data_IF_843230761259
#
_entry.id   IF_843230761259
#
_cell.length_a   1.000
_cell.length_b   1.000
_cell.length_c   1.000
_cell.angle_alpha   90.00
_cell.angle_beta   90.00
_cell.angle_gamma   90.00
#
_symmetry.space_group_name_H-M   'P 1'
#
loop_
_entity.id
_entity.type
_entity.pdbx_description
1 polymer ?
#
# COMPACT_ATOMS: atom_id res chain seq x y z
N UNK A 1 -27.17 29.21 -13.33
CA UNK A 1 -26.89 29.67 -12.37
C UNK A 1 -26.08 28.44 -12.12
N UNK A 2 -24.46 28.45 -11.77
CA UNK A 2 -23.60 27.88 -11.62
C UNK A 2 -23.17 27.63 -10.70
N UNK A 3 -23.10 26.64 -9.39
CA UNK A 3 -23.08 25.81 -8.47
C UNK A 3 -21.77 26.66 -8.04
N UNK A 4 -21.17 27.14 -6.67
CA UNK A 4 -20.08 27.47 -6.97
C UNK A 4 -19.12 26.62 -6.59
N UNK A 5 -18.32 26.14 -7.11
CA UNK A 5 -17.05 24.99 -6.24
C UNK A 5 -16.55 25.71 -5.06
N UNK A 6 -16.72 25.07 -4.15
CA UNK A 6 -16.29 24.83 -2.94
C UNK A 6 -14.30 24.64 -2.76
N UNK A 7 -14.11 25.61 -2.74
CA UNK A 7 -12.20 25.87 -2.43
C UNK A 7 -11.98 24.73 -2.04
N UNK A 8 -11.50 23.90 -1.95
CA UNK A 8 -10.90 22.74 -1.28
C UNK A 8 -9.50 23.89 -0.45
N UNK A 9 -9.57 23.88 0.91
CA UNK A 9 -8.15 24.62 1.64
C UNK A 9 -7.29 23.50 1.51
N UNK A 10 -6.30 23.89 1.31
CA UNK A 10 -4.99 22.78 1.16
C UNK A 10 -4.58 22.36 2.79
N UNK A 11 -4.99 21.22 3.52
CA UNK A 11 -4.95 20.31 4.61
C UNK A 11 -3.38 20.32 4.96
N UNK A 12 -2.62 21.80 5.38
CA UNK A 12 -1.28 21.41 5.68
C UNK A 12 -1.50 20.44 6.67
N UNK A 13 -0.26 19.50 6.52
CA UNK A 13 -0.40 18.22 7.57
C UNK A 13 0.58 18.64 8.27
N UNK A 14 0.20 18.71 9.50
CA UNK A 14 1.55 19.01 10.43
C UNK A 14 3.01 18.63 10.16
N UNK A 15 3.93 19.43 10.52
CA UNK A 15 5.08 18.79 10.36
C UNK A 15 5.67 17.56 10.87
N UNK A 16 6.63 17.08 10.46
CA UNK A 16 6.69 15.37 10.96
C UNK A 16 7.96 15.60 12.39
N UNK A 17 7.59 15.03 13.26
CA UNK A 17 8.34 15.33 14.75
C UNK A 17 9.56 14.39 15.08
N UNK A 18 10.76 14.11 15.52
CA UNK A 18 11.60 13.12 15.75
C UNK A 18 10.84 11.75 16.13
N UNK A 19 9.86 12.32 17.05
CA UNK A 19 8.87 10.82 17.78
C UNK A 19 7.80 10.23 16.97
N UNK A 20 7.47 10.72 15.48
CA UNK A 20 6.86 10.23 14.85
C UNK A 20 7.27 8.63 14.22
N UNK A 21 6.09 8.07 14.14
CA UNK A 21 6.79 6.64 13.44
C UNK A 21 7.16 6.94 12.20
N UNK A 22 8.00 6.08 11.47
CA UNK A 22 8.27 6.47 9.89
C UNK A 22 7.07 5.87 9.48
N UNK A 23 6.05 4.86 9.77
CA UNK A 23 5.17 4.41 8.77
C UNK A 23 3.65 4.19 9.41
N UNK A 24 2.72 4.87 9.23
CA UNK A 24 1.36 4.54 9.51
C UNK A 24 0.76 3.06 8.60
N UNK A 25 0.38 1.84 9.23
CA UNK A 25 -0.02 0.74 8.47
C UNK A 25 -1.61 1.00 8.91
N UNK A 26 -2.74 1.55 7.48
CA UNK A 26 -3.89 1.05 7.59
C UNK A 26 -5.18 0.30 7.52
N UNK A 27 -5.18 -0.36 8.34
CA UNK A 27 -6.27 -1.59 8.04
C UNK A 27 -7.52 -1.63 7.81
N UNK A 28 -8.03 -2.13 6.83
CA UNK A 28 -9.67 -1.55 6.50
C UNK A 28 -10.15 -2.81 7.33
N UNK A 29 -11.63 -3.32 7.85
CA UNK A 29 -11.77 -3.78 8.67
C UNK A 29 -13.79 -3.54 8.44
N UNK A 30 -14.68 -4.71 8.08
CA UNK A 30 -15.66 -4.98 8.12
C UNK A 30 -16.54 -6.44 8.90
N UNK A 31 -17.73 -6.25 9.30
CA UNK A 31 -18.04 -7.83 9.88
C UNK A 31 -18.63 -8.23 8.59
N UNK A 32 -18.44 -9.91 8.01
CA UNK A 32 -19.13 -11.02 8.49
C UNK A 32 -18.58 -11.32 9.48
N UNK A 33 -18.93 -12.28 10.28
CA UNK A 33 -18.97 -13.40 11.39
C UNK A 33 -17.23 -13.94 11.47
N UNK A 34 -16.87 -14.35 9.87
CA UNK A 34 -15.85 -15.00 9.09
C UNK A 34 -14.49 -13.36 9.77
N UNK A 35 -14.87 -12.25 9.91
CA UNK A 35 -13.29 -11.23 9.71
C UNK A 35 -12.74 -11.52 11.00
N UNK A 36 -13.01 -12.15 12.21
CA UNK A 36 -12.48 -12.25 12.96
C UNK A 36 -11.66 -13.09 13.44
N UNK A 37 -11.07 -14.03 12.80
CA UNK A 37 -10.08 -15.00 12.39
C UNK A 37 -8.89 -14.08 11.77
N UNK A 38 -9.51 -13.44 10.56
CA UNK A 38 -8.88 -12.87 9.78
C UNK A 38 -7.94 -11.41 10.28
N UNK A 39 -8.79 -10.83 11.11
CA UNK A 39 -7.96 -9.59 11.62
C UNK A 39 -7.33 -10.03 12.86
N UNK A 40 -7.65 -11.28 13.72
CA UNK A 40 -6.42 -11.67 14.74
C UNK A 40 -5.31 -11.95 14.02
N UNK A 41 -5.10 -12.75 12.73
CA UNK A 41 -3.91 -13.09 11.78
C UNK A 41 -3.43 -11.51 11.57
N UNK A 42 -3.97 -10.53 11.27
CA UNK A 42 -3.63 -9.62 10.87
C UNK A 42 -2.64 -8.76 11.80
N UNK A 43 -3.45 -8.85 13.08
CA UNK A 43 -2.83 -8.25 14.29
C UNK A 43 -1.36 -8.50 14.24
N UNK A 44 -1.44 -10.39 14.50
CA UNK A 44 -0.28 -11.25 15.10
C UNK A 44 0.36 -10.90 13.90
N UNK A 45 0.74 -11.06 13.05
CA UNK A 45 1.25 -10.34 11.23
C UNK A 45 2.11 -9.09 12.00
N UNK A 46 1.86 -8.17 12.05
CA UNK A 46 2.05 -6.99 12.86
C UNK A 46 3.17 -6.96 13.92
N UNK A 47 2.45 -7.46 14.92
CA UNK A 47 2.71 -7.80 16.15
C UNK A 47 4.47 -8.65 15.75
N UNK A 48 4.44 -9.19 14.76
CA UNK A 48 5.52 -9.89 14.65
C UNK A 48 6.31 -9.67 13.76
N UNK A 49 6.15 -8.10 13.24
CA UNK A 49 7.40 -7.60 12.58
C UNK A 49 8.53 -6.99 13.15
N UNK A 50 9.31 -7.23 12.98
CA UNK A 50 10.98 -6.90 13.10
C UNK A 50 11.51 -5.42 13.03
N UNK A 51 10.81 -4.58 12.55
CA UNK A 51 11.25 -3.56 12.91
C UNK A 51 9.69 -2.96 13.53
N UNK A 52 9.46 -2.24 14.44
CA UNK A 52 8.45 -2.00 15.03
C UNK A 52 7.84 0.13 14.73
N UNK A 53 8.84 0.57 14.22
CA UNK A 53 9.00 2.26 13.64
C UNK A 53 8.00 2.30 12.65
N UNK A 54 6.60 2.13 13.46
CA UNK A 54 5.36 1.99 12.89
C UNK A 54 4.17 2.60 13.96
N UNK A 55 2.85 2.68 13.07
CA UNK A 55 1.67 2.99 14.49
C UNK A 55 0.69 2.20 13.36
N UNK A 56 -0.58 1.60 14.29
CA UNK A 56 -1.85 0.90 13.02
C UNK A 56 -2.55 1.35 13.13
N UNK A 57 -3.64 1.77 12.93
CA UNK A 57 -5.07 2.36 12.79
C UNK A 57 -5.91 0.80 11.61
N UNK A 58 -6.92 0.88 13.23
CA UNK A 58 -7.67 -0.41 12.34
C UNK A 58 -9.07 -0.07 12.44
N UNK A 59 -9.43 0.30 11.12
CA UNK A 59 -11.04 1.05 10.98
C UNK A 59 -12.10 0.32 10.77
N UNK A 60 -13.27 -0.12 11.27
CA UNK A 60 -13.83 -0.86 11.09
C UNK A 60 -15.48 -0.06 10.53
N UNK A 61 -15.86 -0.79 9.16
CA UNK A 61 -16.81 0.05 8.43
C UNK A 61 -18.14 0.00 8.98
N UNK A 62 -18.39 0.81 9.66
CA UNK A 62 -19.97 0.88 10.79
C UNK A 62 -19.85 0.31 12.11
N UNK A 63 -21.06 0.91 12.61
CA UNK A 63 -20.90 -0.54 13.89
C UNK A 63 -21.20 -1.46 14.30
N UNK A 64 -20.25 -1.86 15.38
CA UNK A 64 -19.58 -3.29 15.53
C UNK A 64 -20.40 -3.91 16.63
N UNK A 65 -20.95 -5.16 16.78
CA UNK A 65 -21.54 -6.21 18.07
C UNK A 65 -20.63 -6.56 18.83
N UNK A 66 -19.47 -6.53 18.73
CA UNK A 66 -18.82 -6.44 20.04
C UNK A 66 -17.08 -5.43 20.02
N UNK A 67 -17.50 -5.23 21.16
CA UNK A 67 -15.87 -4.58 21.32
C UNK A 67 -14.85 -4.72 20.14
N UNK A 68 -13.79 -4.30 20.36
CA UNK A 68 -12.45 -4.82 19.66
C UNK A 68 -11.55 -5.48 20.96
N UNK A 69 -11.70 -4.94 22.33
CA UNK A 69 -11.25 -5.56 23.54
C UNK A 69 -11.51 -6.72 23.42
N UNK A 70 -12.97 -7.41 23.24
CA UNK A 70 -13.49 -8.93 23.50
C UNK A 70 -12.68 -9.63 22.03
N UNK A 71 -13.12 -9.07 20.82
CA UNK A 71 -12.28 -9.45 19.51
C UNK A 71 -10.70 -9.98 19.75
N UNK A 72 -10.00 -9.03 20.12
CA UNK A 72 -9.02 -9.06 20.38
C UNK A 72 -8.07 -9.60 21.36
N UNK A 73 -9.21 -9.81 22.66
CA UNK A 73 -8.85 -10.92 23.91
C UNK A 73 -7.63 -11.85 23.73
N UNK A 74 -6.12 -11.41 24.34
CA UNK A 74 -5.19 -12.46 24.43
C UNK A 74 -4.57 -12.80 22.72
N UNK A 75 -5.01 -12.00 21.97
CA UNK A 75 -4.32 -11.83 20.33
C UNK A 75 -3.14 -11.00 20.91
N UNK A 76 -1.82 -11.43 19.84
CA UNK A 76 -0.52 -10.43 20.08
C UNK A 76 -1.21 -8.91 19.11
N UNK A 77 -0.46 -7.76 19.29
CA UNK A 77 -0.62 -6.73 18.69
C UNK A 77 0.24 -5.67 18.78
N UNK A 78 0.52 -5.23 17.87
CA UNK A 78 1.59 -4.09 18.06
C UNK A 78 1.01 -2.69 19.73
N UNK A 79 1.61 -2.24 19.87
CA UNK A 79 1.76 -1.60 21.46
C UNK A 79 1.13 -0.16 20.72
N UNK A 80 1.91 0.64 19.70
CA UNK A 80 0.64 1.68 18.84
C UNK A 80 -0.05 1.45 17.84
N UNK A 81 -0.79 -0.02 18.46
CA UNK A 81 -2.39 -0.25 17.60
C UNK A 81 -3.47 0.93 18.12
N UNK A 82 -4.29 1.95 17.33
CA UNK A 82 -5.39 2.27 17.36
C UNK A 82 -6.69 1.56 17.20
N UNK A 83 -7.86 1.33 17.34
CA UNK A 83 -8.88 0.81 16.82
C UNK A 83 -10.31 1.54 16.69
N UNK A 84 -10.61 2.34 15.89
CA UNK A 84 -11.53 3.23 15.60
C UNK A 84 -13.09 2.49 14.54
N UNK A 85 -14.17 2.99 15.17
CA UNK A 85 -15.30 2.28 14.79
C UNK A 85 -16.27 3.56 14.00
N UNK A 86 -16.44 3.61 12.60
CA UNK A 86 -17.52 4.43 11.90
C UNK A 86 -18.75 4.41 12.70
N UNK A 87 -19.56 5.88 13.09
CA UNK A 87 -20.63 5.35 13.49
C UNK A 87 -21.95 4.92 12.84
N UNK A 88 -21.39 5.27 11.50
CA UNK A 88 -22.36 4.39 10.04
C UNK A 88 -21.40 3.57 8.96
N UNK A 89 -22.29 2.63 8.52
CA UNK A 89 -21.59 1.23 7.31
C UNK A 89 -21.53 2.57 5.68
N UNK A 90 -20.25 2.34 5.30
CA UNK A 90 -20.03 3.30 4.40
C UNK A 90 -20.85 2.45 2.65
N UNK A 91 -19.69 0.93 3.33
CA UNK A 91 -19.91 -0.05 2.28
C UNK A 91 -18.95 0.11 0.95
N UNK A 92 -18.33 1.03 1.32
CA UNK A 92 -17.20 1.18 -0.06
C UNK A 92 -15.65 1.02 -0.29
N UNK A 93 -15.90 -0.13 0.28
CA UNK A 93 -14.60 -1.18 0.21
C UNK A 93 -13.48 -0.82 1.12
N UNK A 94 -14.37 -0.11 2.34
CA UNK A 94 -13.05 0.41 3.06
C UNK A 94 -12.19 1.61 2.46
N UNK A 95 -13.16 2.54 1.39
CA UNK A 95 -12.30 3.91 0.69
C UNK A 95 -12.23 4.95 1.87
N UNK A 96 -13.58 4.99 2.39
CA UNK A 96 -13.91 6.05 3.46
C UNK A 96 -13.04 5.57 4.59
N UNK A 97 -13.08 4.74 5.14
CA UNK A 97 -11.48 4.17 6.33
C UNK A 97 -9.88 4.81 5.93
N UNK A 98 -9.47 4.33 4.58
CA UNK A 98 -8.03 4.69 3.91
C UNK A 98 -8.40 6.31 4.13
N UNK A 99 -9.25 6.82 3.56
CA UNK A 99 -9.20 8.34 3.48
C UNK A 99 -8.76 9.31 5.32
N UNK A 100 -9.75 8.60 5.99
CA UNK A 100 -9.43 8.94 7.34
C UNK A 100 -8.02 8.51 7.86
N UNK A 101 -7.73 7.22 7.99
CA UNK A 101 -6.57 6.76 8.35
C UNK A 101 -5.39 7.80 7.59
N UNK A 102 -5.46 8.21 6.18
CA UNK A 102 -4.39 9.09 5.95
C UNK A 102 -4.21 10.37 6.53
N UNK A 103 -5.51 11.07 7.08
CA UNK A 103 -5.81 12.35 7.80
C UNK A 103 -5.48 11.69 9.33
N UNK A 104 -5.66 11.10 9.85
CA UNK A 104 -5.44 10.96 11.32
C UNK A 104 -3.85 9.93 12.05
N UNK A 105 -2.76 9.56 10.25
CA UNK A 105 -1.61 9.11 10.03
C UNK A 105 -0.82 10.28 10.99
N UNK A 106 0.12 9.40 11.94
CA UNK A 106 1.23 10.08 12.13
C UNK A 106 2.62 9.83 11.32
N UNK A 107 2.72 8.92 10.93
CA UNK A 107 3.75 8.55 9.82
C UNK A 107 3.97 9.28 8.52
N UNK A 108 5.54 8.94 8.30
CA UNK A 108 5.64 9.77 7.54
C UNK A 108 5.59 8.96 5.98
N UNK A 109 4.78 7.65 6.21
CA UNK A 109 4.60 6.49 4.96
C UNK A 109 3.44 6.23 5.24
N UNK A 110 2.72 6.23 4.43
CA UNK A 110 1.50 5.09 4.68
C UNK A 110 1.25 3.81 3.82
N UNK A 111 1.07 2.76 4.51
CA UNK A 111 0.69 1.20 4.20
C UNK A 111 -0.84 1.25 4.33
N UNK A 112 -1.24 0.88 3.11
CA UNK A 112 -2.94 0.15 3.30
C UNK A 112 -3.37 -1.36 3.44
N UNK A 113 -3.70 -1.70 4.00
CA UNK A 113 -4.26 -2.90 3.87
C UNK A 113 -5.06 -3.49 4.50
N UNK A 114 -6.06 -4.76 4.43
CA UNK A 114 -7.51 -5.29 4.77
C UNK A 114 -7.29 -6.07 6.07
N UNK A 115 -8.15 -6.59 7.03
CA UNK A 115 -7.85 -7.05 7.89
C UNK A 115 -7.84 -8.60 7.61
N UNK A 116 -8.04 -9.64 5.93
CA UNK A 116 -7.67 -10.41 5.78
C UNK A 116 -6.17 -10.91 4.90
N UNK A 117 -5.54 -10.05 5.11
CA UNK A 117 -4.42 -9.69 4.41
C UNK A 117 -3.19 -9.92 5.50
N UNK A 118 -1.77 -10.88 4.72
CA UNK A 118 -1.12 -10.61 6.11
C UNK A 118 0.38 -10.19 5.48
N UNK A 119 1.18 -9.42 6.46
CA UNK A 119 2.37 -9.19 6.56
C UNK A 119 3.52 -10.21 6.86
N UNK A 120 4.53 -10.50 5.91
CA UNK A 120 5.48 -11.23 6.35
C UNK A 120 6.23 -10.35 7.85
N UNK A 121 7.07 -10.71 8.28
CA UNK A 121 7.64 -10.45 9.72
C UNK A 121 8.91 -9.24 9.19
N UNK A 122 9.65 -9.16 8.24
CA UNK A 122 10.24 -8.20 7.61
C UNK A 122 10.06 -7.13 7.04
N UNK A 123 8.66 -7.18 6.51
CA UNK A 123 7.78 -5.77 5.47
C UNK A 123 8.49 -4.08 5.92
N UNK A 124 7.97 -4.03 7.40
CA UNK A 124 8.89 -2.48 7.93
C UNK A 124 9.99 -2.22 7.78
N UNK A 125 11.06 -3.34 7.89
CA UNK A 125 12.46 -3.90 8.14
C UNK A 125 12.87 -3.30 6.56
N UNK A 126 12.36 -3.89 5.71
CA UNK A 126 12.89 -4.06 4.09
C UNK A 126 12.50 -2.50 4.12
N UNK A 127 10.98 -2.18 3.77
CA UNK A 127 10.86 -0.83 3.66
C UNK A 127 11.86 0.69 4.09
N UNK A 128 11.75 0.29 5.69
CA UNK A 128 12.22 1.58 6.57
C UNK A 128 14.03 1.51 5.46
N UNK A 129 14.66 0.48 5.37
CA UNK A 129 15.73 0.08 4.61
C UNK A 129 15.75 0.69 2.93
N UNK A 130 14.73 0.73 2.47
CA UNK A 130 14.53 0.70 1.51
C UNK A 130 14.32 3.15 1.00
N UNK A 131 13.61 3.46 2.36
CA UNK A 131 13.76 4.65 2.35
C UNK A 131 14.65 5.40 3.08
N UNK A 132 15.68 4.62 3.96
CA UNK A 132 16.65 5.27 4.50
C UNK A 132 17.97 5.32 3.75
N UNK A 133 18.20 4.50 3.32
CA UNK A 133 19.49 4.24 2.82
C UNK A 133 19.28 3.24 1.07
N UNK A 134 18.32 3.72 0.03
CA UNK A 134 18.19 3.40 -0.88
C UNK A 134 19.87 3.01 -2.00
N UNK A 135 20.17 2.26 -1.94
CA UNK A 135 21.26 1.43 -2.59
C UNK A 135 21.51 1.68 -3.65
N UNK A 136 22.17 2.36 -4.13
CA UNK A 136 22.23 2.63 -6.21
C UNK A 136 21.71 1.45 -7.18
N UNK A 137 21.79 0.06 -7.20
CA UNK A 137 21.31 -0.98 -7.49
C UNK A 137 19.06 -1.29 -7.31
N UNK A 138 18.91 -0.07 -6.60
CA UNK A 138 17.75 -0.20 -6.60
C UNK A 138 17.05 0.57 -7.41
N UNK A 139 15.94 -0.36 -8.49
CA UNK A 139 15.79 0.03 -9.97
C UNK A 139 14.72 1.22 -10.02
N UNK A 140 14.78 2.37 -9.97
CA UNK A 140 13.42 2.99 -10.02
C UNK A 140 13.32 2.74 -11.55
N UNK A 141 11.68 2.47 -11.48
CA UNK A 141 10.81 2.32 -12.88
C UNK A 141 10.52 3.49 -13.64
N UNK A 142 10.84 4.41 -14.64
CA UNK A 142 10.93 5.72 -14.95
C UNK A 142 9.04 5.25 -16.04
N UNK A 143 8.53 6.12 -14.78
CA UNK A 143 6.68 5.65 -15.42
C UNK A 143 6.49 6.33 -16.16
N UNK A 144 7.68 6.87 -16.35
CA UNK A 144 6.60 8.52 -17.66
C UNK A 144 7.36 9.13 -18.63
N UNK A 145 8.58 8.71 -18.61
CA UNK A 145 8.94 9.98 -19.84
C UNK A 145 10.17 8.90 -20.55
N UNK A 146 9.54 8.15 -21.40
CA UNK A 146 10.47 7.88 -22.94
C UNK A 146 9.76 8.39 -24.00
N UNK A 147 10.34 9.31 -24.50
CA UNK A 147 10.11 9.87 -26.27
C UNK A 147 9.68 8.67 -26.45
N UNK A 148 8.39 8.67 -27.52
CA UNK A 148 7.45 8.02 -27.82
C UNK A 148 8.44 6.82 -28.88
N UNK A 149 9.28 7.28 -29.32
CA UNK A 149 10.44 6.37 -30.45
C UNK A 149 10.79 5.46 -29.66
N UNK A 150 11.18 5.48 -28.33
CA UNK A 150 12.07 4.60 -27.51
C UNK A 150 11.22 3.64 -27.09
N UNK A 151 9.77 3.99 -26.35
CA UNK A 151 9.36 2.68 -25.49
C UNK A 151 9.23 1.59 -26.65
N UNK A 152 9.20 1.57 -27.71
CA UNK A 152 9.36 -0.05 -28.44
C UNK A 152 11.00 -0.83 -27.87
N UNK A 153 11.72 -0.19 -28.59
CA UNK A 153 13.36 -0.35 -27.99
C UNK A 153 13.25 -0.80 -26.55
N UNK A 154 12.75 0.29 -25.49
CA UNK A 154 13.17 -0.12 -23.94
C UNK A 154 12.14 -1.48 -23.71
N UNK A 155 11.19 -1.51 -24.35
CA UNK A 155 10.14 -2.48 -23.83
C UNK A 155 10.97 -3.63 -24.57
N UNK A 156 11.12 -3.81 -25.76
CA UNK A 156 12.22 -4.91 -26.33
C UNK A 156 13.38 -5.32 -25.13
N UNK A 157 14.21 -4.62 -25.06
CA UNK A 157 15.19 -4.68 -24.12
C UNK A 157 14.69 -5.11 -22.68
N UNK A 158 14.19 -5.24 -22.68
CA UNK A 158 13.63 -5.25 -21.27
C UNK A 158 13.37 -6.35 -21.17
N UNK A 159 12.44 -6.88 -22.44
CA UNK A 159 11.85 -8.29 -22.49
C UNK A 159 13.40 -9.06 -22.74
N UNK A 160 14.37 -8.87 -23.35
CA UNK A 160 15.37 -9.56 -23.55
C UNK A 160 16.47 -10.04 -22.86
N UNK A 161 16.96 -8.94 -21.81
CA UNK A 161 18.04 -8.67 -20.96
C UNK A 161 17.47 -8.28 -19.67
N UNK A 162 16.22 -8.24 -19.33
CA UNK A 162 15.42 -8.74 -17.72
C UNK A 162 15.79 -7.40 -17.06
N UNK A 163 16.36 -6.21 -17.63
CA UNK A 163 16.47 -4.93 -17.13
C UNK A 163 17.21 -4.26 -17.55
N UNK A 164 16.47 -2.71 -17.75
CA UNK A 164 17.23 -1.52 -18.61
C UNK A 164 17.75 -1.10 -17.30
N UNK A 165 19.22 -1.22 -17.65
CA UNK A 165 19.95 0.22 -16.48
C UNK A 165 20.33 0.83 -16.97
N UNK A 166 19.40 2.45 -16.20
CA UNK A 166 19.05 3.31 -16.66
C UNK A 166 20.69 4.09 -16.22
N UNK A 167 21.28 5.00 -16.70
CA UNK A 167 22.89 5.33 -15.99
C UNK A 167 22.63 6.19 -14.66
N UNK A 168 23.33 5.61 -13.49
CA UNK A 168 23.44 6.31 -12.18
C UNK A 168 23.11 7.74 -11.88
N UNK A 169 23.53 8.71 -13.05
CA UNK A 169 23.30 10.07 -12.63
C UNK A 169 21.71 10.85 -12.78
N UNK A 170 21.07 9.73 -13.23
CA UNK A 170 19.04 10.10 -13.50
C UNK A 170 18.92 10.00 -11.86
N UNK A 171 19.54 9.20 -11.36
CA UNK A 171 18.99 9.07 -9.55
C UNK A 171 20.04 9.41 -8.50
N UNK A 172 20.91 9.83 -8.66
CA UNK A 172 22.08 9.98 -7.54
C UNK A 172 21.49 11.04 -6.71
N UNK A 173 20.15 11.78 -6.45
CA UNK A 173 20.25 12.67 -5.53
C UNK A 173 18.21 12.44 -5.34
N UNK A 174 17.88 11.74 -5.38
CA UNK A 174 16.53 11.76 -5.50
C UNK A 174 15.51 10.75 -4.52
N UNK A 175 15.34 10.91 -3.10
CA UNK A 175 14.61 9.88 -2.68
C UNK A 175 13.44 9.67 -3.09
N UNK A 176 13.12 8.45 -2.45
CA UNK A 176 11.58 7.78 -3.33
C UNK A 176 10.21 8.26 -2.55
N UNK A 177 9.49 8.33 -3.54
CA UNK A 177 8.63 8.68 -2.96
C UNK A 177 6.94 8.01 -2.70
N UNK A 178 7.14 6.69 -3.90
CA UNK A 178 6.25 5.59 -3.89
C UNK A 178 7.52 4.17 -3.76
N UNK A 179 6.95 3.43 -2.79
CA UNK A 179 7.62 1.70 -2.95
C UNK A 179 6.52 1.26 -3.07
N UNK A 180 7.17 -0.25 -4.16
CA UNK A 180 6.26 -0.86 -4.62
C UNK A 180 6.46 -2.45 -4.46
N UNK A 181 5.89 -3.39 -3.75
CA UNK A 181 6.33 -4.81 -3.55
C UNK A 181 5.50 -5.48 -4.05
N UNK A 182 6.06 -6.85 -4.13
CA UNK A 182 5.44 -8.00 -4.56
C UNK A 182 4.50 -8.68 -3.32
N UNK A 183 3.91 -9.03 -3.84
CA UNK A 183 2.67 -10.04 -2.78
C UNK A 183 1.72 -11.56 -3.53
N UNK A 184 1.70 -12.34 -2.59
CA UNK A 184 1.25 -13.53 -3.25
C UNK A 184 -0.06 -13.33 -2.86
N UNK A 185 -1.01 -13.44 -4.25
CA UNK A 185 -2.38 -13.84 -4.20
C UNK A 185 -2.87 -15.17 -4.24
N UNK A 186 -3.57 -15.36 -3.09
CA UNK A 186 -4.14 -16.81 -2.15
C UNK A 186 -5.69 -17.01 -2.96
N UNK A 187 -5.57 -17.71 -2.55
CA UNK A 187 -7.63 -18.72 -3.01
C UNK A 187 -7.89 -18.29 -4.14
N UNK A 188 -9.24 -17.57 -4.30
CA UNK A 188 -10.23 -17.40 -5.72
C UNK A 188 -9.55 -16.55 -6.08
N UNK A 189 -8.83 -15.36 -6.03
CA UNK A 189 -8.15 -13.82 -5.47
C UNK A 189 -6.93 -14.26 -6.64
N UNK A 190 -6.17 -15.39 -6.27
CA UNK A 190 -5.65 -15.88 -7.68
C UNK A 190 -5.81 -16.49 -8.76
N UNK A 191 -6.99 -16.93 -8.93
CA UNK A 191 -7.48 -17.54 -10.01
C UNK A 191 -7.98 -16.09 -11.03
N UNK A 192 -8.89 -15.17 -10.76
CA UNK A 192 -9.27 -14.12 -11.13
C UNK A 192 -7.97 -13.09 -11.48
N UNK A 193 -6.99 -13.60 -10.82
CA UNK A 193 -6.18 -12.74 -11.86
C UNK A 193 -4.79 -13.27 -12.54
N UNK A 194 -5.55 -14.46 -12.97
CA UNK A 194 -4.69 -15.27 -14.16
C UNK A 194 -3.57 -14.40 -14.90
N UNK A 195 -3.67 -13.34 -15.42
CA UNK A 195 -3.25 -12.70 -16.56
C UNK A 195 -1.88 -11.79 -15.66
N UNK A 196 -2.18 -11.85 -14.67
CA UNK A 196 -0.90 -10.80 -13.74
C UNK A 196 0.45 -12.15 -13.19
N UNK A 197 0.69 -13.04 -13.64
CA UNK A 197 1.23 -13.82 -13.01
C UNK A 197 2.58 -13.75 -13.74
N UNK A 198 3.70 -13.09 -12.35
CA UNK A 198 5.05 -12.85 -12.62
C UNK A 198 5.68 -14.28 -12.50
N UNK A 199 5.10 -14.46 -11.48
CA UNK A 199 5.42 -16.52 -11.28
C UNK A 199 4.39 -17.48 -10.68
N UNK A 200 4.26 -18.85 -11.20
CA UNK A 200 3.55 -18.86 -10.34
C UNK A 200 4.25 -19.73 -8.95
N UNK A 201 3.40 -19.29 -7.94
CA UNK A 201 4.55 -20.17 -6.68
C UNK A 201 4.31 -21.47 -6.31
N UNK A 202 5.43 -22.36 -6.33
CA UNK A 202 5.74 -23.61 -6.37
C UNK A 202 4.56 -24.58 -5.53
N UNK A 203 3.89 -23.73 -4.53
CA UNK A 203 2.46 -24.67 -3.62
C UNK A 203 1.54 -24.44 -4.46
N UNK A 204 1.13 -24.15 -5.29
CA UNK A 204 -0.15 -24.66 -6.21
C UNK A 204 -1.08 -23.35 -5.91
N UNK A 205 -0.89 -22.62 -4.79
CA UNK A 205 -1.89 -21.88 -4.55
C UNK A 205 -1.82 -20.74 -4.32
N UNK A 206 -0.74 -20.06 -5.20
CA UNK A 206 -0.41 -18.68 -4.60
C UNK A 206 0.25 -18.23 -6.27
N UNK A 207 -0.15 -17.06 -6.64
CA UNK A 207 0.09 -16.10 -8.15
C UNK A 207 1.07 -15.09 -7.40
N UNK A 208 2.35 -14.61 -7.53
CA UNK A 208 3.44 -13.81 -7.13
C UNK A 208 2.50 -12.71 -8.38
N UNK A 209 2.16 -11.28 -7.34
CA UNK A 209 1.85 -10.46 -8.04
C UNK A 209 3.15 -9.12 -7.97
N UNK A 210 4.36 -8.86 -8.70
CA UNK A 210 5.08 -7.83 -8.39
C UNK A 210 4.70 -6.79 -7.96
N UNK A 211 3.44 -5.94 -8.80
CA UNK A 211 3.19 -4.57 -8.58
C UNK A 211 3.86 -3.50 -9.29
N UNK A 212 4.83 -3.90 -10.11
CA UNK A 212 5.40 -3.15 -11.37
C UNK A 212 5.46 -3.92 -12.51
N UNK A 213 5.13 -3.34 -13.95
CA UNK A 213 5.15 -1.91 -13.76
C UNK A 213 3.49 -1.31 -13.23
N UNK A 214 3.78 -0.39 -12.77
CA UNK A 214 2.28 0.28 -11.76
C UNK A 214 0.98 0.68 -12.95
N UNK A 215 0.21 -0.44 -13.05
CA UNK A 215 -0.98 -0.44 -13.87
C UNK A 215 -2.21 -0.95 -13.75
N UNK A 216 -3.10 -0.66 -14.23
CA UNK A 216 -4.43 -1.19 -13.70
C UNK A 216 -5.28 -3.04 -14.43
N UNK A 217 -5.22 -3.22 -12.68
CA UNK A 217 -5.28 -4.64 -12.69
C UNK A 217 -3.87 -5.54 -12.18
N UNK A 218 -3.16 -4.56 -12.64
CA UNK A 218 -1.52 -5.01 -11.78
C UNK A 218 -0.85 -5.31 -10.53
N UNK A 219 -1.81 -4.09 -9.79
CA UNK A 219 -1.54 -4.11 -8.53
C UNK A 219 -2.39 -4.00 -7.97
N UNK A 220 -2.00 -4.47 -6.23
CA UNK A 220 -3.07 -4.69 -4.96
C UNK A 220 -2.89 -3.10 -4.75
N UNK A 221 -4.18 -3.02 -3.38
CA UNK A 221 -4.17 -1.69 -2.65
C UNK A 221 -3.07 -1.91 -1.41
N UNK A 222 -2.87 -2.95 -1.01
CA UNK A 222 -1.92 -3.25 -0.43
C UNK A 222 0.24 -3.14 -0.46
N UNK A 223 0.10 -3.28 -2.15
CA UNK A 223 1.53 -3.18 -2.74
C UNK A 223 1.98 -1.96 -2.55
N UNK A 224 1.50 -0.62 -2.16
CA UNK A 224 1.96 0.69 -2.72
C UNK A 224 2.21 1.05 -1.58
N UNK A 225 3.36 1.94 -1.21
CA UNK A 225 3.81 2.82 -0.04
C UNK A 225 4.00 4.00 -0.70
N UNK A 226 3.24 4.81 -0.03
CA UNK A 226 3.44 6.66 -0.67
C UNK A 226 3.42 7.29 0.91
N UNK A 227 4.43 8.53 0.29
CA UNK A 227 4.47 9.28 1.85
C UNK A 227 3.18 9.84 2.04
N UNK A 228 3.06 10.03 3.28
CA UNK A 228 1.47 10.79 3.54
C UNK A 228 1.30 12.36 2.87
N UNK A 229 2.33 12.89 3.12
CA UNK A 229 2.38 14.46 2.29
C UNK A 229 1.75 14.78 0.99
N UNK A 230 1.95 13.30 0.00
CA UNK A 230 1.90 13.29 -1.11
C UNK A 230 -0.03 12.91 -1.24
N UNK A 231 0.02 11.46 -0.46
CA UNK A 231 -1.53 11.27 -0.21
C UNK A 231 -2.10 12.77 0.46
N UNK A 232 -1.93 13.32 1.19
CA UNK A 232 -2.61 15.03 1.00
C UNK A 232 -2.56 16.09 0.13
N UNK A 233 -1.76 16.13 -0.37
CA UNK A 233 -1.29 16.65 -1.78
C UNK A 233 -2.47 16.46 -3.27
N UNK A 234 -2.84 15.05 -2.99
CA UNK A 234 -3.49 14.45 -3.98
C UNK A 234 -4.73 14.38 -3.49
N UNK A 235 -5.44 14.89 -2.08
CA UNK A 235 -6.73 14.73 -1.57
C UNK A 235 -7.45 13.66 -0.82
N UNK A 236 -6.26 12.75 -0.63
CA UNK A 236 -6.26 11.66 0.15
C UNK A 236 -6.89 10.30 -0.83
N UNK A 237 -7.47 9.43 -0.24
CA UNK A 237 -8.04 8.39 -0.84
C UNK A 237 -9.47 8.91 -1.30
N UNK A 238 -9.63 9.54 -2.55
CA UNK A 238 -10.61 10.48 -3.07
C UNK A 238 -11.66 9.03 -4.27
N UNK A 239 -11.09 8.46 -4.84
CA UNK A 239 -11.88 7.19 -5.41
C UNK A 239 -12.28 6.27 -4.83
N UNK A 240 -13.81 6.13 -4.98
CA UNK A 240 -14.91 5.48 -4.17
C UNK A 240 -15.46 4.05 -5.09
N UNK A 241 -15.05 4.04 -6.73
CA UNK A 241 -15.31 2.82 -7.06
C UNK A 241 -14.85 1.48 -6.59
N UNK A 242 -15.17 0.63 -6.93
CA UNK A 242 -14.40 -1.09 -6.63
C UNK A 242 -12.77 -0.90 -6.90
N UNK A 243 -12.64 -0.74 -8.07
CA UNK A 243 -11.49 -0.87 -8.38
C UNK A 243 -10.37 0.37 -7.99
N UNK A 244 -11.08 1.18 -7.06
CA UNK A 244 -10.00 2.64 -7.10
C UNK A 244 -8.60 2.42 -6.55
N UNK A 245 -8.07 1.44 -6.17
CA UNK A 245 -6.82 1.49 -6.29
C UNK A 245 -5.80 1.23 -7.76
N UNK A 246 -6.57 0.45 -8.54
CA UNK A 246 -6.05 0.23 -9.94
C UNK A 246 -6.72 1.59 -10.75
N UNK A 247 -7.04 2.51 -10.18
CA UNK A 247 -7.46 4.02 -10.68
C UNK A 247 -6.31 5.29 -10.34
N UNK A 248 -5.95 5.02 -8.79
CA UNK A 248 -5.68 6.24 -8.46
C UNK A 248 -3.99 5.84 -8.37
N UNK A 249 -3.22 4.39 -8.23
CA UNK A 249 -1.58 3.95 -8.54
C UNK A 249 -1.29 4.20 -10.03
N UNK A 250 -1.81 3.95 -10.73
CA UNK A 250 -0.79 4.27 -12.35
C UNK A 250 -1.15 5.85 -12.17
N UNK A 251 -2.02 6.85 -11.35
CA UNK A 251 -1.76 8.01 -12.17
C UNK A 251 -0.55 8.94 -10.97
N UNK A 252 -0.59 7.91 -10.17
CA UNK A 252 0.31 8.47 -8.85
C UNK A 252 1.82 8.45 -9.25
N UNK A 253 1.92 6.63 -9.70
CA UNK A 253 3.00 6.22 -10.28
C UNK A 253 3.34 6.95 -11.65
N UNK A 254 2.64 7.88 -12.51
CA UNK A 254 2.99 8.60 -13.58
C UNK A 254 4.00 9.93 -12.95
N UNK A 255 3.42 10.45 -12.16
CA UNK A 255 3.41 12.06 -11.16
C UNK A 255 4.48 11.86 -10.26
N UNK A 256 4.96 10.71 -9.49
CA UNK A 256 6.00 10.41 -8.85
C UNK A 256 6.86 9.35 -9.38
N UNK A 257 8.02 9.38 -8.06
CA UNK A 257 8.95 8.42 -8.23
C UNK A 257 8.71 7.48 -8.03
N UNK A 258 8.66 6.20 -8.17
CA UNK A 258 8.60 4.92 -7.59
C UNK A 258 10.08 3.85 -8.09
N UNK A 259 9.88 3.21 -6.23
CA UNK A 259 11.06 2.32 -6.04
C UNK A 259 10.17 1.05 -6.10
N UNK A 260 11.10 0.32 -7.14
CA UNK A 260 10.37 -1.27 -7.09
C UNK A 260 11.53 -1.77 -5.80
N UNK A 261 10.64 -2.51 -4.55
CA UNK A 261 11.55 -3.18 -3.78
C UNK A 261 11.41 -5.05 -4.17
N UNK A 262 12.45 -5.55 -4.68
CA UNK A 262 12.76 -6.51 -4.92
C UNK A 262 12.69 -7.87 -4.13
N UNK A 263 11.59 -7.60 -3.34
CA UNK A 263 11.05 -8.61 -2.24
C UNK A 263 9.47 -8.93 -2.06
N UNK A 264 8.87 -9.95 -1.82
CA UNK A 264 7.31 -10.01 -1.27
C UNK A 264 7.08 -10.19 -0.40
N UNK A 265 6.29 -9.14 0.27
CA UNK A 265 6.25 -8.81 1.96
C UNK A 265 5.62 -8.86 2.33
N UNK A 266 4.14 -10.19 1.73
CA UNK A 266 2.85 -10.27 2.19
C UNK A 266 1.89 -10.68 1.44
N UNK A 267 0.98 -11.23 1.95
CA UNK A 267 -0.03 -12.32 0.94
C UNK A 267 -1.67 -11.84 1.03
N UNK A 268 -2.30 -11.70 0.26
CA UNK A 268 -3.44 -11.15 0.03
C UNK A 268 -4.12 -12.52 -0.17
N UNK A 269 -5.43 -12.53 0.33
CA UNK A 269 -6.49 -13.98 0.58
C UNK A 269 -7.86 -13.22 -0.11
#
# INVERSE_FOLDING_TARGET
MAKPTAQRQPITGQPFTADDPMFTVIVTDYEPSVSRGYLRRKMASLAAQTCKDFEVLVYHDGPKAQSYEEDMAGAPMHPATRFIVTPTRTGDWGHTARDMGIRAARGRWIIHTNADNIFYPTLIAVLKEMVTDPQPWTFAYPTTQYPVGVKGLAKWLDRKFGTLLLPPEVFEHSQPQILVYGVVMRGQVALKNSQLRVSRAADRQGTVLGGVPVEYGRIDAMQLVMQRALWLTEGGWHDRSMNSDGMMYPVFARKYRVLAVPAVLGEHW
#
